data_IF_528933400698
#
_entry.id   IF_528933400698
#
_cell.length_a   1.000
_cell.length_b   1.000
_cell.length_c   1.000
_cell.angle_alpha   90.00
_cell.angle_beta   90.00
_cell.angle_gamma   90.00
#
_symmetry.space_group_name_H-M   'P 1'
#
loop_
_entity.id
_entity.type
_entity.pdbx_description
1 polymer ?
#
# COMPACT_ATOMS: atom_id res chain seq x y z
N UNK A 1 -6.46 -0.53 32.18
CA UNK A 1 -7.38 0.66 31.76
C UNK A 1 -8.68 0.61 31.80
N UNK A 2 -9.26 1.54 32.77
CA UNK A 2 -11.18 1.75 32.65
C UNK A 2 -11.05 2.63 31.38
N UNK A 3 -12.32 2.25 30.55
CA UNK A 3 -13.37 2.24 29.51
C UNK A 3 -13.20 3.60 28.94
N UNK A 4 -13.11 4.92 29.98
CA UNK A 4 -13.06 6.12 29.59
C UNK A 4 -11.36 6.80 29.69
N UNK A 5 -10.82 5.70 29.53
CA UNK A 5 -9.05 6.40 29.31
C UNK A 5 -9.22 6.22 27.85
N UNK A 6 -9.37 5.08 26.61
CA UNK A 6 -9.30 5.05 25.72
C UNK A 6 -10.03 6.42 24.92
N UNK A 7 -9.21 6.45 23.58
CA UNK A 7 -9.80 7.66 22.68
C UNK A 7 -10.82 7.23 21.81
N UNK A 8 -11.67 7.73 21.66
CA UNK A 8 -13.41 7.20 21.27
C UNK A 8 -13.23 6.67 19.76
N UNK A 9 -12.09 6.93 18.81
CA UNK A 9 -12.09 6.21 18.01
C UNK A 9 -11.51 4.92 17.93
N UNK A 10 -11.27 4.47 19.30
CA UNK A 10 -11.52 2.96 19.38
C UNK A 10 -12.30 2.12 19.20
N UNK A 11 -13.89 2.85 19.45
CA UNK A 11 -14.82 2.42 19.83
C UNK A 11 -15.20 2.19 18.27
N UNK A 12 -14.61 2.19 17.09
CA UNK A 12 -15.05 1.78 16.16
C UNK A 12 -14.05 1.00 15.48
N UNK A 13 -13.04 0.56 16.14
CA UNK A 13 -12.39 -0.43 15.63
C UNK A 13 -12.79 -1.95 16.01
N UNK A 14 -13.04 -2.86 14.69
CA UNK A 14 -13.64 -4.02 15.08
C UNK A 14 -12.35 -4.95 15.39
N UNK A 15 -12.68 -6.09 16.71
CA UNK A 15 -11.24 -6.98 16.53
C UNK A 15 -10.74 -7.94 15.27
N UNK A 16 -10.00 -7.87 14.74
CA UNK A 16 -9.38 -8.84 13.42
C UNK A 16 -9.79 -9.99 13.68
N UNK A 17 -10.94 -10.67 13.08
CA UNK A 17 -10.50 -12.20 13.12
C UNK A 17 -9.51 -12.67 12.05
N UNK A 18 -9.11 -12.22 11.66
CA UNK A 18 -7.80 -12.77 11.14
C UNK A 18 -6.47 -13.11 12.42
N UNK A 19 -6.76 -12.08 13.13
CA UNK A 19 -6.07 -12.29 14.77
C UNK A 19 -6.23 -13.57 15.36
N UNK A 20 -7.59 -13.64 15.42
CA UNK A 20 -7.65 -14.93 16.00
C UNK A 20 -7.25 -15.98 15.27
N UNK A 21 -7.50 -16.63 14.26
CA UNK A 21 -7.26 -17.45 13.28
C UNK A 21 -6.05 -17.82 13.39
N UNK A 22 -4.98 -16.62 13.47
CA UNK A 22 -3.48 -17.10 13.47
C UNK A 22 -3.08 -17.67 15.02
N UNK A 23 -3.82 -17.25 16.57
CA UNK A 23 -3.39 -17.86 17.74
C UNK A 23 -3.69 -19.59 17.16
N UNK A 24 -4.31 -20.20 15.91
CA UNK A 24 -4.24 -21.66 15.43
C UNK A 24 -3.29 -22.04 14.54
N UNK A 25 -2.47 -21.00 14.10
CA UNK A 25 -0.93 -21.43 13.23
C UNK A 25 -0.20 -22.15 14.01
N UNK A 26 0.26 -22.71 14.35
CA UNK A 26 1.57 -23.32 14.85
C UNK A 26 1.40 -24.64 15.47
N UNK A 27 -0.56 -25.22 15.94
CA UNK A 27 -1.22 -26.31 15.89
C UNK A 27 -0.32 -27.36 14.94
N UNK A 28 0.12 -28.68 15.63
CA UNK A 28 0.94 -29.73 14.64
C UNK A 28 -0.59 -30.00 13.75
N UNK A 29 0.13 -30.55 12.56
CA UNK A 29 -0.94 -30.97 11.39
C UNK A 29 -1.88 -29.98 10.87
N UNK A 30 -1.74 -28.95 10.73
CA UNK A 30 -2.50 -27.97 10.96
C UNK A 30 -1.69 -27.27 9.46
N UNK A 31 -2.44 -27.26 7.69
CA UNK A 31 -1.77 -26.32 6.93
C UNK A 31 -2.63 -25.29 6.64
N UNK A 32 -1.99 -24.05 6.89
CA UNK A 32 -2.63 -22.89 6.88
C UNK A 32 -2.23 -22.17 5.75
N UNK A 33 -3.76 -21.24 5.40
CA UNK A 33 -3.62 -20.38 3.64
C UNK A 33 -4.12 -19.49 4.17
N UNK A 34 -3.96 -19.19 5.74
CA UNK A 34 -4.92 -17.72 6.38
C UNK A 34 -3.90 -16.78 6.15
N UNK A 35 -2.43 -16.81 5.87
CA UNK A 35 -1.09 -15.85 5.94
C UNK A 35 -0.18 -15.78 4.89
N UNK A 36 -0.02 -15.03 4.03
CA UNK A 36 1.03 -15.38 3.11
C UNK A 36 2.79 -15.30 3.93
N UNK A 37 2.96 -15.80 4.96
CA UNK A 37 4.28 -15.74 5.43
C UNK A 37 5.48 -16.45 4.70
N UNK A 38 6.19 -15.72 4.76
CA UNK A 38 7.27 -15.97 3.21
C UNK A 38 8.34 -17.25 3.93
N UNK A 39 8.80 -17.91 3.21
CA UNK A 39 8.85 -19.81 3.95
C UNK A 39 10.71 -18.62 4.47
N UNK A 40 10.42 -19.09 6.07
CA UNK A 40 11.92 -18.78 6.25
C UNK A 40 13.25 -19.02 5.90
N UNK A 41 13.07 -20.81 5.56
CA UNK A 41 14.62 -20.91 5.10
C UNK A 41 15.26 -20.06 4.34
N UNK A 42 14.21 -19.08 3.08
CA UNK A 42 15.00 -18.68 2.01
C UNK A 42 15.19 -17.09 2.61
N UNK A 43 15.42 -16.76 3.97
CA UNK A 43 15.69 -15.43 4.09
C UNK A 43 17.48 -15.32 3.96
N UNK A 44 17.50 -14.49 3.63
CA UNK A 44 19.24 -14.34 3.40
C UNK A 44 19.95 -13.39 4.61
N UNK A 45 20.39 -14.66 5.42
CA UNK A 45 20.57 -14.24 6.81
C UNK A 45 22.04 -13.92 6.98
N UNK A 46 22.64 -14.34 5.48
CA UNK A 46 24.45 -14.65 5.25
C UNK A 46 24.58 -12.79 4.95
N UNK A 47 23.98 -12.69 4.19
CA UNK A 47 23.77 -11.04 2.93
C UNK A 47 23.37 -10.22 4.22
N UNK A 48 22.58 -10.19 4.89
CA UNK A 48 21.93 -9.31 5.84
C UNK A 48 22.82 -8.73 7.12
N UNK A 49 23.89 -10.17 7.45
CA UNK A 49 25.20 -9.84 8.25
C UNK A 49 26.49 -9.37 7.66
N UNK A 50 26.59 -9.70 6.32
CA UNK A 50 27.48 -8.84 6.14
C UNK A 50 27.22 -7.28 5.81
N UNK A 51 25.97 -7.24 5.43
CA UNK A 51 25.37 -5.72 5.13
C UNK A 51 25.59 -4.75 6.62
N UNK A 52 24.99 -6.10 7.12
CA UNK A 52 24.70 -5.07 8.62
C UNK A 52 26.50 -4.72 9.14
N UNK A 53 27.33 -5.46 8.74
CA UNK A 53 28.95 -5.47 9.26
C UNK A 53 29.79 -4.68 8.27
N UNK A 54 29.12 -4.29 7.24
CA UNK A 54 29.51 -2.93 6.74
C UNK A 54 28.92 -2.13 6.48
N UNK A 55 28.08 -1.35 7.49
CA UNK A 55 27.07 -0.55 7.52
C UNK A 55 27.97 0.06 8.68
N UNK A 56 28.01 -0.85 9.83
CA UNK A 56 28.83 -0.17 11.09
C UNK A 56 30.23 -0.08 10.82
N UNK A 57 30.93 -0.77 10.38
CA UNK A 57 32.11 -0.54 9.81
C UNK A 57 32.90 0.58 8.87
N UNK A 58 31.74 1.07 7.77
CA UNK A 58 32.16 2.09 6.96
C UNK A 58 31.61 3.60 7.24
N UNK A 59 30.11 3.35 8.17
CA UNK A 59 29.78 4.29 8.48
C UNK A 59 29.23 4.45 9.88
N UNK A 60 29.90 4.39 10.90
CA UNK A 60 29.08 4.11 12.32
C UNK A 60 28.14 4.79 12.73
N UNK A 61 28.94 6.06 12.58
CA UNK A 61 28.18 7.34 12.66
C UNK A 61 26.87 8.02 12.77
N UNK A 62 26.96 7.44 10.93
CA UNK A 62 25.64 7.70 10.02
C UNK A 62 24.67 6.58 10.08
N UNK A 63 24.95 5.22 10.92
CA UNK A 63 24.46 3.59 10.90
C UNK A 63 23.62 4.17 12.23
N UNK A 64 24.30 4.76 13.15
CA UNK A 64 23.86 4.77 14.86
C UNK A 64 22.89 6.06 15.00
N UNK A 65 23.42 7.41 14.38
CA UNK A 65 22.98 8.26 14.52
C UNK A 65 21.56 8.72 14.00
N UNK A 66 20.63 9.75 14.74
CA UNK A 66 19.66 10.16 14.45
C UNK A 66 19.85 10.73 12.47
N UNK A 67 18.79 10.29 11.73
CA UNK A 67 18.40 10.71 10.70
C UNK A 67 17.58 11.26 10.39
N UNK A 68 17.69 12.16 8.81
CA UNK A 68 16.17 12.81 8.60
C UNK A 68 14.88 12.32 8.55
N UNK A 69 13.69 13.37 8.88
CA UNK A 69 12.64 12.18 8.97
C UNK A 69 12.61 11.25 7.58
N UNK A 70 12.68 11.72 6.39
CA UNK A 70 12.07 10.96 5.27
C UNK A 70 12.74 9.75 5.12
N UNK A 71 13.70 9.57 5.63
CA UNK A 71 14.63 8.50 5.69
C UNK A 71 16.21 8.52 5.37
N UNK A 72 16.73 7.92 5.08
CA UNK A 72 18.34 7.94 4.76
C UNK A 72 18.31 7.74 3.33
N UNK A 73 18.75 9.42 2.94
CA UNK A 73 19.41 10.07 1.55
C UNK A 73 19.68 9.11 1.05
N UNK A 74 21.07 8.11 1.39
CA UNK A 74 21.47 6.84 0.44
C UNK A 74 20.17 5.97 -0.17
N UNK A 75 19.82 5.42 0.94
CA UNK A 75 18.58 4.28 0.64
C UNK A 75 17.45 5.28 -0.13
N UNK A 76 17.13 6.12 -0.30
CA UNK A 76 15.78 6.83 -0.83
C UNK A 76 16.23 7.12 -2.36
N UNK A 77 17.73 7.36 -2.80
CA UNK A 77 18.60 7.28 -4.05
C UNK A 77 18.55 6.36 -4.62
N UNK A 78 18.91 4.73 -4.26
CA UNK A 78 19.11 3.87 -4.26
C UNK A 78 17.34 3.51 -4.83
N UNK A 79 16.20 3.29 -4.10
CA UNK A 79 15.15 3.56 -4.02
C UNK A 79 14.80 3.76 -5.55
N UNK A 80 14.86 5.32 -5.67
CA UNK A 80 14.65 6.17 -6.94
C UNK A 80 15.13 5.44 -8.23
N UNK A 81 16.37 4.75 -8.20
CA UNK A 81 16.95 4.53 -9.14
C UNK A 81 16.45 3.01 -9.52
N UNK A 82 16.14 2.24 -8.34
CA UNK A 82 15.28 0.96 -8.60
C UNK A 82 13.75 1.25 -9.82
N UNK A 83 12.80 2.10 -9.32
CA UNK A 83 11.90 2.42 -9.42
C UNK A 83 11.86 3.09 -11.20
N UNK A 84 13.15 3.41 -11.30
CA UNK A 84 13.57 4.41 -12.87
C UNK A 84 13.52 2.89 -13.83
N UNK A 85 14.07 1.86 -13.00
CA UNK A 85 14.48 1.15 -14.03
C UNK A 85 13.34 0.61 -14.04
N UNK A 86 12.42 0.27 -13.37
CA UNK A 86 10.84 -0.29 -13.57
C UNK A 86 9.97 0.89 -14.20
N UNK A 87 10.24 1.78 -14.92
CA UNK A 87 9.60 2.44 -15.79
C UNK A 87 8.89 3.91 -14.98
N UNK A 88 9.70 4.27 -13.91
CA UNK A 88 9.36 6.00 -13.38
C UNK A 88 10.62 6.47 -13.50
N UNK A 89 11.19 7.27 -14.77
CA UNK A 89 11.98 7.70 -14.96
C UNK A 89 12.35 9.41 -14.31
N UNK A 90 11.14 9.90 -13.93
CA UNK A 90 11.45 11.46 -13.43
C UNK A 90 10.95 10.93 -11.84
N UNK A 91 11.47 10.03 -11.46
CA UNK A 91 11.25 9.89 -9.71
C UNK A 91 12.31 9.99 -9.66
N UNK A 92 12.48 11.02 -8.41
CA UNK A 92 13.52 11.51 -7.32
C UNK A 92 13.73 11.10 -5.81
N UNK A 93 15.12 11.09 -5.45
CA UNK A 93 15.13 11.04 -3.78
C UNK A 93 13.69 11.97 -3.31
N UNK A 94 13.51 13.00 -3.47
CA UNK A 94 12.88 13.74 -2.63
C UNK A 94 11.15 13.64 -3.01
N UNK A 95 10.71 12.33 -3.62
CA UNK A 95 9.17 12.07 -3.85
C UNK A 95 9.47 10.82 -2.96
N UNK A 96 10.27 10.62 -1.97
CA UNK A 96 10.03 9.42 -1.36
C UNK A 96 10.28 9.79 0.36
N UNK A 97 9.34 8.74 1.09
CA UNK A 97 9.89 8.85 2.25
C UNK A 97 9.92 7.17 2.75
N UNK A 98 10.39 6.83 3.77
CA UNK A 98 10.59 5.68 3.75
C UNK A 98 10.07 5.18 5.25
N UNK A 99 9.22 4.59 5.68
CA UNK A 99 8.58 4.22 6.16
C UNK A 99 8.85 2.83 7.12
N UNK A 100 8.31 2.77 8.31
CA UNK A 100 8.21 1.29 9.15
C UNK A 100 7.53 0.65 8.24
N UNK A 101 7.51 -0.03 7.92
CA UNK A 101 6.33 -0.90 6.73
C UNK A 101 5.20 -0.36 6.16
N UNK A 102 4.15 -0.91 5.04
CA UNK A 102 3.13 -0.13 4.41
C UNK A 102 1.90 0.53 5.62
N UNK A 103 1.56 -0.72 6.72
CA UNK A 103 0.65 0.21 7.91
C UNK A 103 1.20 1.67 8.21
N UNK A 104 2.64 2.28 8.42
CA UNK A 104 2.70 3.16 8.97
C UNK A 104 2.46 4.18 7.75
N UNK A 105 2.51 3.88 6.54
CA UNK A 105 2.55 4.50 5.56
C UNK A 105 1.04 5.36 4.95
N UNK A 106 0.20 3.71 5.51
CA UNK A 106 -0.86 4.09 5.58
C UNK A 106 -1.68 4.96 6.56
N UNK A 107 -0.92 4.67 7.78
CA UNK A 107 -1.48 5.50 9.12
C UNK A 107 -1.42 7.17 8.59
N UNK A 108 0.29 7.19 7.82
CA UNK A 108 0.47 8.87 7.59
C UNK A 108 -0.77 9.39 6.96
N UNK A 109 -1.18 8.57 5.92
CA UNK A 109 -1.71 9.33 4.58
C UNK A 109 -3.57 9.07 5.81
N UNK A 110 -4.17 8.33 6.49
CA UNK A 110 -4.96 8.35 6.99
C UNK A 110 -5.10 9.88 7.62
N UNK A 111 -4.07 9.85 8.69
CA UNK A 111 -3.81 11.13 9.39
C UNK A 111 -3.89 12.23 8.71
N UNK A 112 -3.21 11.87 7.25
CA UNK A 112 -3.08 13.56 6.98
C UNK A 112 -4.21 13.85 6.14
N UNK A 113 -4.69 13.13 5.75
CA UNK A 113 -5.70 13.30 4.40
C UNK A 113 -7.74 13.08 4.90
N UNK A 114 -7.57 12.18 6.19
CA UNK A 114 -9.07 11.62 6.11
C UNK A 114 -9.35 12.44 7.40
N UNK A 115 -10.56 13.12 7.53
CA UNK A 115 -10.99 13.70 8.50
C UNK A 115 -12.91 12.64 8.72
N UNK A 116 -13.31 13.13 10.04
CA UNK A 116 -14.69 11.45 10.33
C UNK A 116 -15.50 12.18 9.38
N UNK A 117 -15.91 10.70 8.72
CA UNK A 117 -17.40 11.21 7.73
C UNK A 117 -16.71 11.22 6.45
N UNK A 118 -15.30 11.41 6.04
CA UNK A 118 -14.89 11.31 5.05
C UNK A 118 -15.08 9.99 4.37
N UNK A 119 -15.32 10.01 3.13
CA UNK A 119 -15.55 8.57 1.88
C UNK A 119 -14.23 8.35 1.53
N UNK A 120 -14.01 7.30 1.61
CA UNK A 120 -12.93 6.16 1.10
C UNK A 120 -13.47 5.56 0.16
N UNK A 121 -13.08 4.57 -1.21
CA UNK A 121 -13.18 3.57 -2.30
C UNK A 121 -11.95 2.56 -1.76
N UNK A 122 -12.54 1.61 -1.88
CA UNK A 122 -11.55 0.10 -1.73
C UNK A 122 -12.20 -0.56 -2.70
N UNK A 123 -11.05 -1.62 -2.85
CA UNK A 123 -11.63 -3.10 -3.65
C UNK A 123 -12.75 -3.55 -3.15
N UNK A 124 -13.21 -4.64 -3.59
CA UNK A 124 -14.23 -4.99 -2.61
C UNK A 124 -14.12 -6.47 -2.74
N UNK A 125 -13.59 -7.39 -2.22
CA UNK A 125 -12.32 -7.48 -1.26
C UNK A 125 -11.33 -6.82 -1.30
N UNK A 126 -10.44 -6.32 -0.29
CA UNK A 126 -9.37 -5.68 0.17
C UNK A 126 -8.91 -5.96 1.23
N UNK A 127 -7.62 -5.61 1.27
CA UNK A 127 -6.51 -5.79 2.66
C UNK A 127 -7.31 -4.88 3.99
N UNK A 128 -7.68 -6.25 4.75
CA UNK A 128 -8.18 -5.73 5.89
C UNK A 128 -7.65 -4.40 6.66
N UNK A 129 -6.51 -4.67 6.88
CA UNK A 129 -5.51 -3.54 7.99
C UNK A 129 -6.03 -1.80 7.26
N UNK A 130 -5.83 -1.64 6.19
CA UNK A 130 -6.00 -0.56 4.92
C UNK A 130 -7.42 -0.43 5.69
N UNK A 131 -8.24 -0.95 5.66
CA UNK A 131 -10.25 -0.81 6.01
C UNK A 131 -9.91 -0.18 7.58
N UNK A 132 -9.30 -1.04 8.50
CA UNK A 132 -9.02 -0.74 9.94
C UNK A 132 -8.52 0.61 10.01
N UNK A 133 -6.97 0.76 9.50
CA UNK A 133 -6.01 2.09 9.70
C UNK A 133 -7.38 3.68 9.18
N UNK A 134 -7.76 3.55 8.06
CA UNK A 134 -8.75 4.06 7.75
C UNK A 134 -10.24 4.95 7.89
N UNK A 135 -10.97 3.47 9.13
CA UNK A 135 -11.97 3.66 10.05
C UNK A 135 -11.36 4.56 11.37
N UNK A 136 -10.35 3.92 11.65
CA UNK A 136 -9.58 4.75 13.21
C UNK A 136 -9.32 6.36 12.74
N UNK A 137 -9.18 6.80 11.62
CA UNK A 137 -9.58 8.41 11.20
C UNK A 137 -11.30 8.86 10.71
N UNK A 138 -12.07 7.28 11.03
CA UNK A 138 -13.35 8.18 10.85
C UNK A 138 -13.86 8.05 9.06
N UNK A 139 -12.92 7.59 8.20
CA UNK A 139 -13.49 7.28 7.38
C UNK A 139 -14.20 6.43 7.04
N UNK A 140 -15.63 6.51 5.69
CA UNK A 140 -16.26 6.02 5.88
C UNK A 140 -16.38 5.12 4.41
N UNK A 141 -15.64 3.74 4.52
CA UNK A 141 -15.10 3.14 3.40
C UNK A 141 -16.72 2.24 2.60
N UNK A 142 -16.50 2.38 1.16
CA UNK A 142 -17.18 2.46 0.29
C UNK A 142 -16.24 1.10 -0.54
N UNK A 143 -17.18 0.14 -0.67
CA UNK A 143 -16.51 -1.09 -1.73
C UNK A 143 -16.93 -0.85 -3.37
N UNK A 144 -16.32 -0.45 -4.34
CA UNK A 144 -15.91 -0.72 -5.65
C UNK A 144 -16.23 -2.53 -5.59
N UNK A 145 -16.94 -3.25 -6.92
CA UNK A 145 -16.73 -4.12 -7.26
C UNK A 145 -15.43 -4.34 -7.81
N UNK A 146 -15.19 -5.86 -7.81
CA UNK A 146 -14.23 -6.20 -9.08
C UNK A 146 -14.87 -7.27 -9.48
N UNK A 147 -14.05 -8.06 -10.58
CA UNK A 147 -13.85 -9.06 -11.43
C UNK A 147 -12.65 -9.93 -11.71
N UNK A 148 -12.14 -10.49 -12.68
CA UNK A 148 -11.23 -11.67 -12.80
C UNK A 148 -9.82 -10.16 -13.37
N UNK A 149 -10.17 -9.32 -14.20
CA UNK A 149 -9.45 -7.93 -14.24
C UNK A 149 -9.15 -7.14 -13.30
N UNK A 150 -9.94 -7.21 -12.23
CA UNK A 150 -9.16 -6.00 -11.42
C UNK A 150 -10.93 -5.21 -10.91
N UNK A 151 -10.71 -3.77 -10.34
CA UNK A 151 -11.86 -3.18 -10.32
C UNK A 151 -12.14 -2.62 -11.14
N UNK A 152 -13.75 -2.63 -11.47
CA UNK A 152 -14.69 -2.50 -12.29
C UNK A 152 -15.04 -1.15 -12.73
N UNK A 153 -14.28 -0.36 -13.30
CA UNK A 153 -14.28 1.17 -13.46
C UNK A 153 -15.38 1.79 -14.18
N UNK A 154 -16.38 1.50 -14.53
CA UNK A 154 -17.31 2.07 -15.06
C UNK A 154 -18.60 2.26 -13.35
N UNK A 155 -18.75 0.90 -12.99
CA UNK A 155 -18.77 1.19 -11.58
C UNK A 155 -17.91 2.11 -10.23
N UNK A 156 -17.00 1.91 -10.40
CA UNK A 156 -16.10 2.86 -9.64
C UNK A 156 -16.41 4.39 -10.12
N UNK A 157 -16.56 4.79 -11.31
CA UNK A 157 -17.02 6.28 -11.93
C UNK A 157 -18.30 6.31 -11.06
N UNK A 158 -19.14 5.62 -11.09
CA UNK A 158 -20.59 5.64 -10.47
C UNK A 158 -20.39 6.36 -8.92
N UNK A 159 -19.95 5.43 -8.19
CA UNK A 159 -19.55 5.32 -6.95
C UNK A 159 -18.87 6.99 -6.78
N UNK A 160 -17.98 7.56 -7.72
CA UNK A 160 -17.36 8.70 -7.64
C UNK A 160 -18.07 9.62 -7.17
N UNK A 161 -19.03 9.53 -8.53
CA UNK A 161 -20.13 10.45 -8.75
C UNK A 161 -21.14 10.58 -7.83
N UNK A 162 -21.37 9.83 -7.19
CA UNK A 162 -22.20 9.39 -5.95
C UNK A 162 -21.58 10.12 -4.56
N UNK A 163 -20.78 9.44 -4.30
CA UNK A 163 -19.94 9.75 -2.46
C UNK A 163 -18.78 10.51 -2.78
N UNK A 164 -18.53 10.94 -3.79
CA UNK A 164 -17.22 12.59 -3.93
C UNK A 164 -16.34 11.76 -2.99
N UNK A 165 -15.67 10.38 -2.98
CA UNK A 165 -14.48 10.11 -2.11
C UNK A 165 -13.19 11.23 -2.04
N UNK A 166 -12.48 11.32 -1.02
CA UNK A 166 -11.72 12.13 -0.39
C UNK A 166 -10.06 10.99 -1.05
N UNK A 167 -10.08 9.46 -1.28
CA UNK A 167 -9.13 8.84 -1.76
C UNK A 167 -9.62 7.76 -2.16
N UNK A 168 -8.99 6.75 -3.09
CA UNK A 168 -9.30 5.39 -3.40
C UNK A 168 -8.10 4.82 -3.13
N UNK A 169 -8.34 3.65 -2.71
CA UNK A 169 -7.24 2.82 -2.42
C UNK A 169 -7.13 1.34 -3.05
N UNK A 170 -6.27 1.33 -3.69
CA UNK A 170 -6.48 -0.11 -4.37
C UNK A 170 -4.98 -1.01 -4.45
N UNK A 171 -4.99 -2.27 -4.64
CA UNK A 171 -3.67 -2.58 -4.84
C UNK A 171 -4.38 -3.64 -6.18
N UNK A 172 -3.45 -2.65 -6.45
CA UNK A 172 -3.79 -3.02 -8.37
C UNK A 172 -3.07 -4.59 -9.46
N UNK A 173 -2.25 -4.84 -8.45
CA UNK A 173 -1.36 -5.75 -9.12
C UNK A 173 -1.43 -7.16 -7.75
N UNK A 174 -1.80 -8.08 -8.43
CA UNK A 174 -1.94 -9.59 -7.53
C UNK A 174 -3.18 -9.12 -5.99
N UNK A 175 -3.91 -8.47 -6.42
CA UNK A 175 -4.52 -8.03 -5.12
C UNK A 175 -5.13 -8.72 -3.76
N UNK A 176 -4.81 -8.20 -2.75
CA UNK A 176 -5.29 -8.63 -1.47
C UNK A 176 -6.52 -8.65 -0.83
N UNK A 177 -7.34 -10.09 -0.81
CA UNK A 177 -7.09 -11.26 -1.03
C UNK A 177 -7.30 -11.88 -2.47
N UNK A 178 -7.95 -11.48 -3.07
CA UNK A 178 -8.77 -11.50 -4.35
C UNK A 178 -7.47 -12.34 -5.52
N UNK A 179 -6.19 -12.08 -5.71
CA UNK A 179 -5.34 -12.24 -6.42
C UNK A 179 -5.44 -11.65 -7.61
N UNK A 180 -6.85 -10.93 -7.96
CA UNK A 180 -7.25 -10.58 -9.60
C UNK A 180 -5.78 -9.15 -9.78
N UNK A 181 -5.71 -8.93 -10.90
CA UNK A 181 -4.67 -7.77 -11.26
C UNK A 181 -5.54 -7.30 -12.33
N UNK A 182 -5.58 -5.43 -12.27
CA UNK A 182 -6.16 -4.88 -12.68
C UNK A 182 -5.30 -4.66 -14.18
N UNK A 183 -5.79 -4.95 -15.51
CA UNK A 183 -5.94 -5.05 -16.73
C UNK A 183 -5.11 -3.43 -16.77
N UNK A 184 -4.21 -3.09 -18.35
CA UNK A 184 -3.33 -2.29 -18.57
C UNK A 184 -4.68 -0.75 -19.17
N UNK A 185 -5.86 -1.84 -19.28
CA UNK A 185 -7.07 -0.37 -20.20
C UNK A 185 -7.55 0.24 -18.29
N UNK A 186 -7.83 -0.58 -18.04
CA UNK A 186 -8.29 -0.21 -16.49
C UNK A 186 -7.46 0.58 -15.72
N UNK A 187 -5.83 0.28 -15.63
CA UNK A 187 -5.49 1.48 -14.67
C UNK A 187 -5.18 2.98 -15.54
N UNK A 188 -5.24 3.06 -17.07
CA UNK A 188 -5.25 3.76 -17.71
C UNK A 188 -6.66 4.72 -16.92
N UNK A 189 -7.62 3.58 -17.85
CA UNK A 189 -8.92 4.49 -17.10
C UNK A 189 -9.10 5.72 -15.95
N UNK A 190 -8.15 4.49 -14.28
CA UNK A 190 -8.52 5.01 -13.34
C UNK A 190 -7.82 6.24 -13.24
N UNK A 191 -6.86 6.35 -13.58
CA UNK A 191 -5.83 7.74 -13.83
C UNK A 191 -6.74 8.99 -14.42
N UNK A 192 -7.04 8.66 -15.47
CA UNK A 192 -8.20 9.42 -16.34
C UNK A 192 -9.56 9.72 -15.02
N UNK A 193 -10.25 8.75 -14.62
CA UNK A 193 -10.93 9.48 -13.69
C UNK A 193 -10.27 10.26 -12.19
N UNK A 194 -9.03 9.79 -12.00
CA UNK A 194 -8.69 10.59 -10.58
C UNK A 194 -8.47 11.86 -10.83
N UNK A 195 -7.84 12.11 -11.86
CA UNK A 195 -8.00 13.52 -13.10
C UNK A 195 -8.85 14.11 -13.36
N UNK A 196 -10.41 13.70 -13.80
CA UNK A 196 -11.19 13.97 -14.16
C UNK A 196 -11.88 14.81 -12.73
N UNK A 197 -12.23 13.79 -11.62
CA UNK A 197 -12.83 14.08 -10.35
C UNK A 197 -11.78 14.71 -9.56
N UNK A 198 -10.61 14.63 -9.52
CA UNK A 198 -9.54 15.39 -9.26
C UNK A 198 -9.67 14.55 -7.48
N UNK A 199 -9.76 13.36 -7.56
CA UNK A 199 -9.59 12.12 -6.47
C UNK A 199 -7.88 11.42 -6.36
N UNK A 200 -7.70 11.19 -4.93
CA UNK A 200 -6.28 10.87 -4.86
C UNK A 200 -6.60 9.62 -5.24
N UNK A 201 -5.67 8.92 -5.54
CA UNK A 201 -5.28 7.04 -5.87
C UNK A 201 -4.23 6.94 -5.03
N UNK A 202 -4.51 5.98 -3.89
CA UNK A 202 -3.29 5.21 -2.78
C UNK A 202 -3.29 4.24 -3.59
N UNK A 203 -2.09 3.69 -4.51
CA UNK A 203 -1.72 2.29 -4.90
C UNK A 203 -0.70 1.72 -4.44
N UNK A 204 -1.47 0.54 -3.55
CA UNK A 204 -0.18 -0.12 -2.89
C UNK A 204 0.16 -1.69 -3.53
N UNK A 205 1.15 -1.48 -3.65
CA UNK A 205 1.95 -2.71 -5.06
C UNK A 205 3.39 -3.58 -3.89
N UNK A 206 2.74 -4.25 -3.40
CA UNK A 206 3.49 -5.76 -2.58
C UNK A 206 3.57 -6.38 -2.74
N UNK A 207 3.06 -6.90 -4.13
CA UNK A 207 3.29 -8.30 -5.00
C UNK A 207 3.81 -8.09 -6.27
N UNK A 208 4.19 -7.22 -7.07
CA UNK A 208 4.49 -6.67 -8.29
C UNK A 208 5.47 -7.53 -9.27
N UNK A 209 6.24 -7.76 -7.81
CA UNK A 209 7.83 -8.58 -8.19
C UNK A 209 7.72 -10.03 -8.25
N UNK A 210 6.65 -10.61 -7.56
CA UNK A 210 6.29 -11.77 -7.17
C UNK A 210 5.49 -12.81 -8.03
N UNK A 211 5.67 -12.62 -9.84
CA UNK A 211 5.08 -13.05 -10.72
C UNK A 211 5.94 -14.38 -11.64
N UNK A 212 4.61 -15.26 -11.97
CA UNK A 212 5.91 -16.77 -12.18
C UNK A 212 6.09 -16.94 -14.17
N UNK A 213 4.35 -15.92 -14.43
CA UNK A 213 4.25 -16.49 -16.10
C UNK A 213 5.01 -15.57 -16.43
N UNK A 214 4.48 -14.37 -16.73
CA UNK A 214 4.45 -12.94 -17.31
C UNK A 214 4.71 -12.01 -16.15
N UNK A 215 5.35 -10.56 -16.78
CA UNK A 215 5.31 -9.50 -15.55
C UNK A 215 4.48 -8.92 -15.96
N UNK A 216 3.59 -8.02 -14.60
CA UNK A 216 2.51 -7.44 -14.85
C UNK A 216 2.14 -6.09 -15.32
N UNK A 217 1.27 -5.97 -16.08
CA UNK A 217 1.42 -4.39 -16.36
C UNK A 217 1.71 -3.12 -15.52
N UNK A 218 2.63 -2.66 -16.42
CA UNK A 218 2.92 -1.46 -15.28
C UNK A 218 2.29 -0.58 -14.12
N UNK A 219 2.88 -0.32 -13.65
CA UNK A 219 2.39 -0.15 -11.92
C UNK A 219 1.54 1.74 -12.39
N UNK A 220 0.62 2.10 -11.66
CA UNK A 220 0.17 3.44 -11.66
C UNK A 220 0.90 4.36 -11.59
N UNK A 221 2.26 4.40 -10.80
CA UNK A 221 2.68 5.36 -10.97
C UNK A 221 3.78 5.11 -12.34
N UNK A 222 4.49 4.05 -12.82
CA UNK A 222 5.00 4.35 -13.96
C UNK A 222 4.06 4.55 -14.96
N UNK A 223 3.20 4.58 -15.59
CA UNK A 223 1.98 5.06 -16.51
C UNK A 223 1.52 6.30 -16.06
N UNK A 224 1.77 6.74 -14.73
CA UNK A 224 1.48 8.62 -14.63
C UNK A 224 2.69 9.22 -15.49
N UNK A 225 3.87 8.36 -15.79
CA UNK A 225 4.93 9.22 -16.03
C UNK A 225 4.81 9.69 -17.59
N UNK A 226 3.78 9.05 -18.01
CA UNK A 226 3.28 8.96 -19.59
C UNK A 226 1.80 9.74 -20.26
N UNK A 227 1.03 10.28 -18.72
CA UNK A 227 0.05 10.46 -18.84
C UNK A 227 -0.22 11.85 -17.84
N UNK A 228 0.28 13.23 -18.80
CA UNK A 228 0.25 14.46 -17.79
C UNK A 228 -0.56 14.86 -17.15
N UNK A 229 0.37 15.17 -15.47
CA UNK A 229 -0.87 15.58 -14.51
C UNK A 229 -1.55 14.85 -14.11
N UNK A 230 -1.20 13.16 -14.02
CA UNK A 230 -1.64 12.19 -13.42
C UNK A 230 -0.98 11.96 -12.14
N UNK A 231 0.51 12.29 -11.91
CA UNK A 231 1.11 12.23 -11.13
C UNK A 231 0.71 13.26 -9.64
N UNK A 232 -0.23 13.98 -10.18
CA UNK A 232 -0.49 15.19 -8.73
C UNK A 232 -1.98 14.30 -7.74
N UNK A 233 -2.29 13.19 -8.55
CA UNK A 233 -3.26 12.07 -8.35
C UNK A 233 -2.88 10.87 -7.61
N UNK A 234 -1.72 10.76 -7.19
CA UNK A 234 -1.20 9.27 -7.41
C UNK A 234 -0.38 9.06 -5.87
N UNK A 235 0.04 8.67 -4.77
CA UNK A 235 0.65 8.16 -4.19
C UNK A 235 1.05 6.66 -4.43
N UNK A 236 2.11 6.00 -4.15
CA UNK A 236 2.45 4.85 -4.57
C UNK A 236 3.45 4.46 -3.16
#
# INVERSE_FOLDING_TARGET
>A
MQEGQLAQRLNKVETSAIRELFKLLGKPGIISFAGGFPDSTLFDVAGLQTASQQALAQEPSAALQYGATEGYQPLREQIAQFMQAKGVPTLAAQDLIVTTGSQQALDLIGKCLIDEGDKVIVEGPTFLATIQCFRLYGAEVISAPIDAEGMQIDKLEQLIIEHRPKLIYTIPTFGNPSGATLSLERRQRLLALAMRYQVLIVEDDPYGDLYFDAPPPPSLLALSAQIPGSRDFLAH
#
